data_IF_797402515411
#
_entry.id   IF_797402515411
#
_cell.length_a   1.000
_cell.length_b   1.000
_cell.length_c   1.000
_cell.angle_alpha   90.00
_cell.angle_beta   90.00
_cell.angle_gamma   90.00
#
_symmetry.space_group_name_H-M   'P 1'
#
loop_
_entity.id
_entity.type
_entity.pdbx_description
1 polymer ?
#
# COMPACT_ATOMS: atom_id res chain seq x y z
N UNK A 1 6.86 10.94 -7.73
CA UNK A 1 7.20 9.96 -6.66
C UNK A 1 8.13 8.87 -6.66
N UNK A 2 9.06 8.96 -5.54
CA UNK A 2 9.81 8.42 -5.53
C UNK A 2 9.28 7.09 -5.28
N UNK A 3 10.28 5.87 -5.30
CA UNK A 3 9.73 4.07 -4.90
C UNK A 3 9.85 3.93 -3.15
N UNK A 4 10.79 4.70 -2.68
CA UNK A 4 10.62 5.08 -1.32
C UNK A 4 9.16 5.66 -0.88
N UNK A 5 8.81 6.62 -1.26
CA UNK A 5 7.27 7.59 -0.97
C UNK A 5 6.14 6.41 -1.32
N UNK A 6 5.99 5.86 -2.13
CA UNK A 6 5.66 4.78 -2.26
C UNK A 6 5.42 3.59 -1.27
N UNK A 7 6.26 2.68 -0.72
CA UNK A 7 6.71 1.59 0.09
C UNK A 7 6.21 2.70 1.46
N UNK A 8 6.48 3.89 1.90
CA UNK A 8 6.07 3.98 3.09
C UNK A 8 4.49 4.59 3.32
N UNK A 9 3.73 4.74 2.16
CA UNK A 9 2.52 4.86 1.88
C UNK A 9 1.74 3.81 2.27
N UNK A 10 2.25 2.72 1.42
CA UNK A 10 1.85 1.33 1.78
C UNK A 10 2.03 0.84 3.00
N UNK A 11 3.18 1.70 3.99
CA UNK A 11 3.30 1.32 4.53
C UNK A 11 2.31 1.87 6.31
N UNK A 12 2.12 2.80 5.74
CA UNK A 12 0.94 3.45 6.46
C UNK A 12 -0.74 3.30 6.42
N UNK A 13 -0.87 2.47 5.10
CA UNK A 13 -2.14 2.31 4.76
C UNK A 13 -2.21 0.72 5.07
N UNK A 14 -1.24 -0.51 5.21
CA UNK A 14 -1.57 -1.69 5.46
C UNK A 14 -1.02 -1.88 6.56
N UNK A 15 0.41 -1.60 7.23
CA UNK A 15 0.87 -1.56 8.30
C UNK A 15 2.04 -2.55 7.95
N UNK A 16 2.90 -2.69 7.19
CA UNK A 16 4.23 -3.65 6.89
C UNK A 16 4.72 -4.11 7.90
N UNK A 17 4.96 -5.03 7.89
CA UNK A 17 6.15 -5.95 8.81
C UNK A 17 7.29 -5.45 8.17
N UNK A 18 8.70 -5.18 9.12
CA UNK A 18 10.13 -5.37 8.59
C UNK A 18 10.40 -5.87 7.77
N UNK A 19 9.70 -7.20 7.13
CA UNK A 19 10.16 -8.07 5.89
C UNK A 19 9.51 -7.79 4.58
N UNK A 20 8.16 -7.26 4.87
CA UNK A 20 7.71 -6.82 3.78
C UNK A 20 8.02 -5.25 3.02
N UNK A 21 8.44 -4.82 4.20
CA UNK A 21 8.88 -3.11 3.59
C UNK A 21 10.37 -3.51 2.75
N UNK A 22 11.16 -4.24 3.21
CA UNK A 22 12.45 -5.28 2.47
C UNK A 22 11.94 -5.33 1.38
N UNK A 23 11.10 -6.52 1.27
CA UNK A 23 10.68 -7.00 0.52
C UNK A 23 10.20 -6.50 -1.14
N UNK A 24 9.72 -5.13 -0.84
CA UNK A 24 9.59 -4.02 -1.29
C UNK A 24 10.72 -3.22 -1.87
N UNK A 25 11.83 -3.13 -1.14
CA UNK A 25 12.50 -2.41 -1.78
C UNK A 25 13.92 -3.10 -2.42
N UNK A 26 13.51 -4.44 -2.81
CA UNK A 26 13.94 -5.09 -3.90
C UNK A 26 13.29 -5.41 -4.88
N UNK A 27 11.65 -4.89 -5.40
CA UNK A 27 11.07 -5.16 -6.20
C UNK A 27 11.05 -3.94 -6.96
N UNK A 28 10.67 -4.07 -8.40
CA UNK A 28 11.08 -2.39 -9.59
C UNK A 28 9.95 -1.85 -8.39
N UNK A 29 10.05 -0.34 -9.66
CA UNK A 29 9.20 0.83 -9.34
C UNK A 29 7.37 0.99 -9.63
N UNK A 30 7.51 -0.01 -10.72
CA UNK A 30 5.97 -0.51 -11.29
C UNK A 30 5.38 -1.61 -10.41
N UNK A 31 6.17 -2.58 -10.01
CA UNK A 31 5.51 -3.58 -9.15
C UNK A 31 4.89 -2.92 -7.89
N UNK A 32 5.56 -1.54 -7.27
CA UNK A 32 5.46 -1.42 -5.84
C UNK A 32 4.31 -0.54 -6.38
N UNK A 33 4.25 0.31 -7.16
CA UNK A 33 3.04 0.88 -7.71
C UNK A 33 1.71 0.72 -8.26
N UNK A 34 2.14 -1.30 -8.64
CA UNK A 34 0.73 -1.90 -8.40
C UNK A 34 -0.04 -2.27 -6.57
N UNK A 35 1.22 -2.71 -5.98
CA UNK A 35 0.81 -2.63 -4.69
C UNK A 35 0.34 -1.78 -4.24
N UNK A 36 0.63 -0.28 -4.22
CA UNK A 36 -0.25 0.61 -4.08
C UNK A 36 -1.62 1.14 -4.42
N UNK A 37 -1.59 0.97 -5.72
CA UNK A 37 -2.99 1.41 -6.16
C UNK A 37 -3.74 -0.01 -5.27
N UNK A 38 -3.40 -0.87 -5.81
CA UNK A 38 -4.11 -2.20 -4.82
C UNK A 38 -4.22 -2.09 -3.61
N UNK A 39 -3.38 -1.32 -2.83
CA UNK A 39 -3.74 -0.85 -1.15
C UNK A 39 -4.77 -0.03 -1.27
N UNK A 40 -4.59 1.03 -2.12
CA UNK A 40 -5.58 2.42 -1.69
C UNK A 40 -6.82 1.65 -2.13
N UNK A 41 -7.16 1.05 -2.99
CA UNK A 41 -8.52 0.68 -3.90
C UNK A 41 -9.39 -0.06 -2.51
N UNK A 42 -8.48 -1.06 -1.88
CA UNK A 42 -8.88 -1.83 -0.50
C UNK A 42 -9.35 -1.04 0.60
N UNK A 43 -8.55 0.12 1.06
CA UNK A 43 -9.19 0.99 1.51
C UNK A 43 -10.24 2.02 1.52
N UNK A 44 -10.86 2.21 0.55
CA UNK A 44 -12.13 2.31 -0.56
C UNK A 44 -13.22 1.14 0.17
N UNK A 45 -12.92 0.52 -0.56
CA UNK A 45 -14.14 -0.63 -0.46
C UNK A 45 -14.08 -0.88 0.81
N UNK A 46 -13.35 -0.86 2.04
CA UNK A 46 -13.45 -1.17 3.22
C UNK A 46 -14.39 0.48 3.62
N UNK A 47 -14.26 1.69 3.28
CA UNK A 47 -14.91 2.94 3.63
C UNK A 47 -16.15 3.00 3.12
N UNK A 48 -16.64 1.71 2.12
CA UNK A 48 -18.04 1.86 1.63
C UNK A 48 -18.91 0.76 2.45
N UNK A 49 -18.31 -0.15 3.54
CA UNK A 49 -18.94 -1.15 4.53
C UNK A 49 -18.76 -0.18 6.14
N UNK A 50 -18.88 0.94 6.11
CA UNK A 50 -19.05 1.59 7.58
C UNK A 50 -20.13 2.96 7.39
N UNK A 51 -21.12 3.10 6.41
CA UNK A 51 -21.93 3.31 5.99
C UNK A 51 -23.25 3.54 6.02
N UNK A 52 -23.40 2.32 6.88
CA UNK A 52 -24.85 2.30 7.51
C UNK A 52 -25.27 1.82 8.96
N UNK A 53 -25.38 2.97 9.49
CA UNK A 53 -26.05 3.07 10.86
C UNK A 53 -26.60 4.69 10.96
#
# INVERSE_FOLDING_TARGET
MNKLDLIILIDLMVGLTKEEYENLKEKSLKEVEKIYINAYQQQDDEQINICYE
#
